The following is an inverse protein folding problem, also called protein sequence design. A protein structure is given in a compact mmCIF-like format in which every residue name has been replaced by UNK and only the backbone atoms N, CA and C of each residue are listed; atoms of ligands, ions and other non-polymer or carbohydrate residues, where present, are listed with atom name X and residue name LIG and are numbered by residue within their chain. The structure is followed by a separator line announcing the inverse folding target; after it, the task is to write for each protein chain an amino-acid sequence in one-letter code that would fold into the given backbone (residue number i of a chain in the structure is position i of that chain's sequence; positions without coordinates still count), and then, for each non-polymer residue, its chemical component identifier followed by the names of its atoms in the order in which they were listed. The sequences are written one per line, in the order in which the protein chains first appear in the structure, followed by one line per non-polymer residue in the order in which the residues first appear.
data_IF_339899513092
#
_entry.id   IF_339899513092
#
_cell.length_a   1.000
_cell.length_b   1.000
_cell.length_c   1.000
_cell.angle_alpha   90.00
_cell.angle_beta   90.00
_cell.angle_gamma   90.00
#
_symmetry.space_group_name_H-M   'P 1'
#
loop_
_entity.id
_entity.type
_entity.pdbx_description
1 polymer ?
#
# COMPACT_ATOMS: atom_id res chain seq x y z
N UNK A 1 -7.80 -6.32 -25.13
CA UNK A 1 -8.14 -5.61 -23.87
C UNK A 1 -9.79 -5.66 -23.84
N UNK A 2 -10.66 -5.61 -25.22
CA UNK A 2 -11.99 -5.71 -24.95
C UNK A 2 -12.59 -6.90 -24.32
N UNK A 3 -11.97 -8.00 -25.51
CA UNK A 3 -12.48 -9.78 -25.06
C UNK A 3 -11.83 -10.25 -24.06
N UNK A 4 -11.29 -9.82 -22.97
CA UNK A 4 -10.47 -10.11 -21.96
C UNK A 4 -11.47 -10.21 -20.48
N UNK A 5 -11.70 -11.58 -19.75
CA UNK A 5 -12.96 -11.46 -18.75
C UNK A 5 -11.90 -10.87 -17.62
N UNK A 6 -11.13 -9.69 -17.26
CA UNK A 6 -10.77 -9.44 -16.37
C UNK A 6 -10.91 -10.25 -14.69
N UNK A 7 -12.56 -10.19 -14.36
CA UNK A 7 -13.10 -10.32 -13.24
C UNK A 7 -13.94 -12.43 -12.93
N UNK A 8 -13.12 -13.28 -14.44
CA UNK A 8 -13.23 -14.62 -14.85
C UNK A 8 -12.22 -15.01 -14.18
N UNK A 9 -10.82 -14.78 -13.93
CA UNK A 9 -9.80 -15.38 -14.21
C UNK A 9 -9.05 -15.20 -12.53
N UNK A 10 -8.70 -16.12 -11.55
CA UNK A 10 -8.24 -15.54 -10.43
C UNK A 10 -7.39 -14.66 -10.07
N UNK A 11 -6.44 -14.65 -10.80
CA UNK A 11 -5.22 -14.13 -10.63
C UNK A 11 -5.67 -12.62 -11.40
N UNK A 12 -6.18 -12.08 -12.54
CA UNK A 12 -6.29 -11.08 -12.98
C UNK A 12 -7.23 -10.46 -12.01
N UNK A 13 -8.27 -10.50 -11.28
CA UNK A 13 -8.74 -10.43 -10.56
C UNK A 13 -8.26 -9.50 -9.13
N UNK A 14 -7.01 -10.73 -8.86
CA UNK A 14 -6.15 -10.59 -7.95
C UNK A 14 -5.23 -9.29 -7.81
N UNK A 15 -4.47 -9.58 -9.44
CA UNK A 15 -3.52 -7.77 -9.91
C UNK A 15 -4.91 -6.95 -9.90
N UNK A 16 -5.94 -6.63 -10.28
CA UNK A 16 -6.90 -5.52 -10.51
C UNK A 16 -7.32 -5.22 -9.14
N UNK A 17 -6.98 -6.08 -7.94
CA UNK A 17 -7.22 -5.78 -6.41
C UNK A 17 -6.17 -4.98 -5.83
N UNK A 18 -4.89 -5.62 -6.37
CA UNK A 18 -3.61 -5.01 -5.61
C UNK A 18 -3.51 -3.65 -5.94
N UNK A 19 -3.57 -3.22 -7.36
CA UNK A 19 -3.74 -2.18 -8.28
C UNK A 19 -4.27 -1.46 -7.63
N UNK A 20 -5.87 -1.86 -7.14
CA UNK A 20 -6.83 -0.60 -7.00
C UNK A 20 -6.74 -0.59 -5.64
N UNK A 21 -6.13 -1.20 -4.91
CA UNK A 21 -5.80 -0.96 -2.98
C UNK A 21 -4.63 -0.37 -2.87
N UNK A 22 -3.70 -0.51 -3.61
CA UNK A 22 -2.17 0.51 -3.57
C UNK A 22 -2.65 1.91 -4.44
N UNK A 23 -3.34 2.19 -5.36
CA UNK A 23 -3.60 3.28 -5.54
C UNK A 23 -4.17 4.20 -5.14
N UNK A 24 -5.28 3.89 -4.10
CA UNK A 24 -5.68 4.39 -2.82
C UNK A 24 -5.28 4.47 -1.81
N UNK A 25 -4.03 4.21 -1.18
CA UNK A 25 -3.23 4.19 -0.35
C UNK A 25 -1.83 5.56 -1.18
N UNK A 26 -1.21 5.44 -2.31
CA UNK A 26 -0.51 6.59 -2.78
C UNK A 26 -0.98 7.95 -2.45
N UNK A 27 -1.81 8.44 -2.45
CA UNK A 27 -1.96 10.00 -1.69
C UNK A 27 -1.38 9.98 -0.29
N UNK A 28 -2.20 9.10 0.76
CA UNK A 28 -1.86 9.18 2.08
C UNK A 28 0.02 9.20 2.17
N UNK A 29 0.46 8.06 1.43
CA UNK A 29 2.24 7.66 1.60
C UNK A 29 2.49 8.82 1.05
N UNK A 30 2.17 9.30 0.06
CA UNK A 30 2.67 10.48 -0.85
C UNK A 30 2.80 11.75 0.63
N UNK A 31 1.59 12.30 0.77
CA UNK A 31 1.55 13.74 2.02
C UNK A 31 2.26 13.34 3.02
N UNK A 32 2.08 11.84 3.01
CA UNK A 32 2.94 11.95 4.65
C UNK A 32 4.11 11.98 4.76
N UNK A 33 5.05 11.23 3.07
CA UNK A 33 6.36 11.21 3.35
C UNK A 33 7.06 12.48 3.01
N UNK A 34 6.07 13.14 2.38
CA UNK A 34 6.21 14.77 2.29
C UNK A 34 6.46 15.67 3.25
N UNK A 35 5.32 15.45 4.44
CA UNK A 35 5.36 15.86 5.83
C UNK A 35 6.77 15.79 6.36
N UNK A 36 6.91 14.45 6.09
CA UNK A 36 8.13 13.99 6.88
C UNK A 36 9.65 14.38 6.32
N UNK A 37 9.62 14.72 4.78
CA UNK A 37 10.43 15.39 4.32
C UNK A 37 11.06 16.62 4.35
N UNK A 38 10.02 17.89 5.00
CA UNK A 38 9.84 18.97 5.43
C UNK A 38 10.51 18.66 6.66
N UNK A 39 10.86 18.00 8.03
CA UNK A 39 11.21 18.32 9.07
C UNK A 39 12.72 18.03 9.07
N UNK A 40 13.51 17.37 8.03
CA UNK A 40 14.62 17.31 7.55
C UNK A 40 15.45 18.53 7.80
N UNK A 41 16.34 18.86 8.47
CA UNK A 41 17.09 20.29 8.74
C UNK A 41 17.98 20.31 6.87
N UNK A 42 17.96 21.63 6.53
CA UNK A 42 18.88 21.57 5.52
C UNK A 42 20.29 21.25 5.44
N UNK A 43 20.66 22.24 6.73
CA UNK A 43 22.15 22.12 7.30
C UNK A 43 22.86 20.37 7.09
N UNK A 44 22.16 19.30 7.45
CA UNK A 44 22.21 17.92 7.27
C UNK A 44 22.68 17.46 5.55
N UNK A 45 21.75 18.65 4.74
CA UNK A 45 22.24 18.33 3.38
C UNK A 45 23.49 18.66 2.94
N UNK A 46 23.71 20.33 3.12
CA UNK A 46 24.73 21.04 2.81
C UNK A 46 25.81 20.81 3.57
N UNK A 47 26.09 19.98 4.49
CA UNK A 47 27.30 19.68 5.33
C UNK A 47 27.94 18.19 4.59
N UNK A 48 26.93 17.85 4.13
CA UNK A 48 26.90 16.34 2.90
C UNK A 48 27.34 17.03 1.60
N UNK A 49 26.94 18.07 1.18
CA UNK A 49 27.06 18.28 0.09
C UNK A 49 28.95 18.79 0.06
N UNK A 50 29.39 19.34 1.41
CA UNK A 50 30.77 19.98 1.48
C UNK A 50 31.97 19.12 1.44
N UNK A 51 31.42 18.09 2.06
CA UNK A 51 31.49 16.76 2.31
C UNK A 51 31.74 15.74 0.76
N UNK A 52 31.70 16.21 -0.11
CA UNK A 52 31.91 15.99 -1.65
C UNK A 52 30.41 14.36 -1.97
N UNK A 53 29.74 14.78 -1.09
CA UNK A 53 28.53 13.69 -0.73
C UNK A 53 27.41 14.22 -2.24
N UNK A 54 27.49 13.08 -3.52
CA UNK A 54 26.20 13.40 -4.77
C UNK A 54 24.94 12.82 -4.42
N UNK A 55 24.05 13.45 -4.90
CA UNK A 55 22.57 13.12 -4.55
C UNK A 55 22.43 11.39 -4.25
N UNK A 56 22.37 10.73 -4.70
CA UNK A 56 22.57 9.22 -4.39
C UNK A 56 22.87 8.95 -3.21
N UNK A 57 24.17 9.75 -2.40
CA UNK A 57 24.66 9.19 -1.04
C UNK A 57 23.90 10.00 -0.40
N UNK A 58 23.48 11.13 -0.36
CA UNK A 58 23.02 12.01 0.21
C UNK A 58 21.33 11.30 0.45
N UNK A 59 21.08 11.27 -0.58
CA UNK A 59 19.55 10.13 -0.40
C UNK A 59 19.52 9.00 0.69
N UNK A 60 20.79 7.99 0.69
CA UNK A 60 20.82 6.82 1.38
C UNK A 60 21.41 7.38 3.02
N UNK A 61 22.03 7.99 2.99
CA UNK A 61 23.09 8.37 4.37
C UNK A 61 22.29 9.34 5.15
N UNK A 62 21.78 10.31 4.51
CA UNK A 62 20.91 11.31 4.98
C UNK A 62 19.34 11.11 5.25
N UNK A 63 18.56 11.48 4.10
CA UNK A 63 17.29 11.38 3.98
C UNK A 63 16.83 9.84 4.50
N UNK A 64 17.01 9.16 3.61
CA UNK A 64 16.61 7.34 4.00
C UNK A 64 16.73 7.51 5.48
N UNK A 65 17.71 7.38 6.46
CA UNK A 65 17.81 7.00 8.15
C UNK A 65 16.83 7.88 8.64
N UNK A 66 17.09 9.22 8.50
CA UNK A 66 15.95 10.23 8.81
C UNK A 66 14.44 9.76 8.73
N UNK A 67 14.01 9.76 7.55
CA UNK A 67 12.60 8.84 7.33
C UNK A 67 12.36 7.92 7.82
N UNK A 68 12.96 6.61 8.04
CA UNK A 68 12.88 5.19 8.64
C UNK A 68 11.94 5.36 9.40
N UNK A 69 11.52 5.68 10.93
CA UNK A 69 10.49 5.74 11.41
C UNK A 69 9.29 6.40 11.28
N UNK A 70 9.59 7.32 10.19
CA UNK A 70 8.02 7.88 9.45
C UNK A 70 7.67 6.44 9.08
N UNK A 71 8.92 6.49 8.05
CA UNK A 71 8.40 5.17 7.16
C UNK A 71 7.91 3.99 7.66
N UNK A 72 8.47 3.14 8.51
CA UNK A 72 7.87 2.25 9.16
C UNK A 72 6.53 2.38 10.27
N UNK A 73 6.48 3.92 10.86
CA UNK A 73 5.10 3.98 10.92
C UNK A 73 4.17 3.92 10.02
N UNK A 74 4.40 4.34 8.53
CA UNK A 74 3.29 4.30 7.26
C UNK A 74 3.14 2.95 7.08
N UNK A 75 4.33 2.13 6.85
CA UNK A 75 4.11 1.10 6.55
C UNK A 75 3.16 0.12 7.45
N UNK A 76 3.54 0.14 9.03
CA UNK A 76 2.34 -0.45 9.57
C UNK A 76 0.83 -0.57 10.15
N UNK A 77 0.43 1.13 9.43
CA UNK A 77 -0.87 1.20 9.32
C UNK A 77 -1.36 0.81 7.88
N UNK A 78 -0.29 0.99 6.87
CA UNK A 78 -0.51 0.17 5.55
C UNK A 78 -1.40 -0.75 5.74
N UNK A 79 -0.50 -1.85 6.46
CA UNK A 79 -0.48 -3.32 6.82
C UNK A 79 -1.41 -3.50 7.64
N UNK A 80 -2.08 -2.63 8.52
CA UNK A 80 -3.48 -2.28 9.06
C UNK A 80 -4.62 -2.35 8.25
N UNK A 81 -4.69 -1.64 8.12
CA UNK A 81 -5.57 -1.16 6.33
C UNK A 81 -5.64 -2.17 5.70
N UNK A 82 -4.55 -2.75 4.71
CA UNK A 82 -4.66 -3.79 4.24
C UNK A 82 -5.67 -4.92 4.51
N UNK A 83 -5.03 -5.14 5.68
CA UNK A 83 -5.90 -6.78 6.63
C UNK A 83 -6.82 -6.93 6.38
N UNK A 84 -7.45 -5.52 7.09
CA UNK A 84 -9.07 -5.03 7.13
C UNK A 84 -9.57 -4.60 6.04
N UNK A 85 -9.34 -4.82 4.51
CA UNK A 85 -9.72 -4.49 3.35
C UNK A 85 -11.15 -5.00 2.82
N UNK A 86 -12.33 -5.19 4.05
CA UNK A 86 -13.42 -6.00 3.28
C UNK A 86 -14.24 -5.31 2.15
N UNK A 87 -14.50 -3.83 2.00
CA UNK A 87 -15.29 -3.29 1.04
C UNK A 87 -14.60 -3.25 -0.34
N UNK A 88 -13.05 -3.05 -0.67
CA UNK A 88 -13.29 -2.98 -1.85
C UNK A 88 -13.10 -4.40 -2.24
N UNK A 89 -12.71 -5.46 -1.96
CA UNK A 89 -12.46 -6.82 -2.38
C UNK A 89 -13.85 -7.33 -2.73
N UNK A 90 -15.30 -7.23 -1.53
CA UNK A 90 -16.83 -7.41 -1.64
C UNK A 90 -17.28 -6.60 -2.38
N UNK A 91 -17.54 -5.38 -2.90
CA UNK A 91 -17.61 -4.66 -3.90
C UNK A 91 -17.19 -5.12 -5.39
N UNK A 92 -15.69 -5.78 -5.74
CA UNK A 92 -15.18 -5.83 -6.84
C UNK A 92 -15.69 -7.52 -7.27
N UNK A 93 -15.45 -8.66 -6.30
CA UNK A 93 -15.07 -10.03 -6.62
C UNK A 93 -16.11 -10.49 -5.51
N UNK A 94 -16.40 -10.27 -4.73
CA UNK A 94 -16.75 -10.86 -3.03
C UNK A 94 -16.53 -12.56 -3.31
N UNK A 95 -15.09 -12.69 -3.18
CA UNK A 95 -14.45 -13.62 -2.94
C UNK A 95 -14.26 -14.24 -3.74
N UNK A 96 -14.32 -13.81 -5.20
CA UNK A 96 -13.70 -14.65 -6.29
C UNK A 96 -13.02 -14.26 -7.31
N UNK A 97 -12.73 -15.06 -8.63
CA UNK A 97 -13.88 -16.54 -8.80
C UNK A 97 -12.54 -17.44 -7.89
N UNK A 98 -12.92 -18.71 -7.94
CA UNK A 98 -12.60 -19.97 -7.06
C UNK A 98 -12.12 -19.46 -6.09
N UNK A 99 -12.54 -18.74 -5.40
CA UNK A 99 -11.81 -18.10 -3.51
C UNK A 99 -10.71 -17.55 -4.09
N UNK A 100 -9.93 -17.15 -5.13
CA UNK A 100 -8.71 -16.97 -5.32
C UNK A 100 -8.58 -15.53 -4.66
N UNK A 101 -9.25 -14.52 -4.38
CA UNK A 101 -9.62 -13.00 -3.57
C UNK A 101 -10.15 -13.28 -2.42
N UNK A 102 -10.48 -14.40 -1.90
CA UNK A 102 -11.00 -14.29 -0.29
C UNK A 102 -10.28 -13.78 0.57
N UNK A 103 -10.55 -13.31 1.51
CA UNK A 103 -9.56 -12.72 2.70
C UNK A 103 -10.50 -12.73 3.47
N UNK A 104 -9.76 -12.59 5.22
CA UNK A 104 -10.25 -12.99 6.67
C UNK A 104 -11.53 -12.50 6.56
N UNK A 105 -12.18 -11.11 6.23
CA UNK A 105 -13.47 -10.34 6.10
C UNK A 105 -14.47 -10.91 5.42
N UNK A 106 -13.86 -11.29 4.22
CA UNK A 106 -14.73 -11.53 3.36
C UNK A 106 -15.39 -13.18 3.62
N UNK A 107 -14.17 -14.23 4.29
CA UNK A 107 -14.71 -15.44 4.17
C UNK A 107 -15.21 -15.41 5.68
N UNK A 108 -15.20 -14.76 6.86
CA UNK A 108 -16.24 -14.98 7.77
C UNK A 108 -17.91 -13.98 7.29
N UNK A 109 -18.06 -13.08 6.52
CA UNK A 109 -19.12 -12.47 5.75
C UNK A 109 -19.59 -13.51 5.40
N UNK A 110 -19.32 -14.54 4.47
CA UNK A 110 -19.54 -15.50 3.59
C UNK A 110 -20.41 -16.86 4.41
N UNK A 111 -19.39 -17.17 5.11
CA UNK A 111 -19.70 -18.46 6.69
C UNK A 111 -21.27 -17.67 7.40
N UNK A 112 -21.04 -16.36 7.53
CA UNK A 112 -22.36 -15.96 8.41
C UNK A 112 -23.78 -15.72 7.64
N UNK A 113 -23.88 -15.59 6.31
CA UNK A 113 -24.66 -15.73 5.32
C UNK A 113 -24.95 -17.00 5.19
N UNK A 114 -24.07 -18.01 5.04
CA UNK A 114 -24.39 -19.38 4.69
C UNK A 114 -25.48 -20.15 6.24
N UNK A 115 -24.69 -19.90 7.57
CA UNK A 115 -24.80 -20.01 8.61
C UNK A 115 -27.27 -19.53 8.92
N UNK A 116 -27.81 -18.26 8.17
CA UNK A 116 -28.31 -18.02 8.16
C UNK A 116 -29.80 -18.38 7.14
N UNK A 117 -29.19 -19.02 6.19
CA UNK A 117 -30.25 -19.72 5.12
C UNK A 117 -30.25 -21.25 5.59
#
# INVERSE_FOLDING_TARGET
FHDYAWFAHGPATFTVLVLLITWQSVPFVAITLHAALLTVPAELTESARMDGAGAWRIFRSVTLPLLRPVFGLVLCLEVIWVFRCFAQIWALSKGGPDSATTTLPVYAYQVAQALHR
#
